data_IF_240068857690
#
_entry.id   IF_240068857690
#
_cell.length_a   1.000
_cell.length_b   1.000
_cell.length_c   1.000
_cell.angle_alpha   90.00
_cell.angle_beta   90.00
_cell.angle_gamma   90.00
#
_symmetry.space_group_name_H-M   'P 1'
#
loop_
_entity.id
_entity.type
_entity.pdbx_description
1 polymer ?
#
# COMPACT_ATOMS: atom_id res chain seq x y z
N UNK A 1 -33.16 -1.18 1.18
CA UNK A 1 -32.79 -0.96 2.13
C UNK A 1 -31.66 -0.38 2.82
N UNK A 2 -31.95 0.79 2.94
CA UNK A 2 -30.06 1.63 3.14
C UNK A 2 -29.77 0.57 3.58
N UNK A 3 -28.31 0.45 3.97
CA UNK A 3 -27.34 0.06 5.04
C UNK A 3 -27.03 1.10 6.32
N UNK A 4 -27.21 0.56 7.47
CA UNK A 4 -27.16 1.51 8.23
C UNK A 4 -25.79 2.26 8.32
N UNK A 5 -25.75 2.83 8.95
CA UNK A 5 -24.15 3.74 9.11
C UNK A 5 -23.81 2.75 9.84
N UNK A 6 -24.08 2.32 11.25
CA UNK A 6 -23.16 0.98 12.11
C UNK A 6 -22.54 0.34 11.30
N UNK A 7 -23.91 -0.55 9.94
CA UNK A 7 -22.73 -1.39 9.20
C UNK A 7 -21.64 -1.27 8.24
N UNK A 8 -21.86 0.43 8.01
CA UNK A 8 -20.33 1.09 7.05
C UNK A 8 -19.41 0.97 7.89
N UNK A 9 -19.75 1.50 9.43
CA UNK A 9 -18.63 1.87 10.16
C UNK A 9 -17.90 0.57 10.25
N UNK A 10 -18.71 -0.57 10.16
CA UNK A 10 -17.96 -1.74 10.90
C UNK A 10 -17.56 -2.45 9.75
N UNK A 11 -17.49 -2.14 8.82
CA UNK A 11 -16.74 -2.74 7.44
C UNK A 11 -15.81 -1.54 7.31
N UNK A 12 -15.80 -0.89 7.46
CA UNK A 12 -14.53 0.26 7.10
C UNK A 12 -13.72 -0.38 8.43
N UNK A 13 -14.12 -0.45 9.83
CA UNK A 13 -13.54 -0.99 11.03
C UNK A 13 -12.25 -2.17 10.56
N UNK A 14 -12.76 -2.95 10.03
CA UNK A 14 -12.60 -4.41 10.35
C UNK A 14 -11.65 -4.10 8.24
N UNK A 15 -12.59 -3.20 7.60
CA UNK A 15 -10.48 -2.76 6.41
C UNK A 15 -9.83 -2.45 7.48
N UNK A 16 -9.93 -1.55 8.18
CA UNK A 16 -9.08 -0.58 8.70
C UNK A 16 -8.01 -1.40 9.37
N UNK A 17 -8.22 -2.93 10.28
CA UNK A 17 -7.46 -3.54 10.92
C UNK A 17 -6.78 -3.98 9.90
N UNK A 18 -7.47 -4.84 8.71
CA UNK A 18 -6.70 -5.06 7.22
C UNK A 18 -5.19 -4.85 6.68
N UNK A 19 -5.85 -3.22 6.72
CA UNK A 19 -4.79 -2.38 6.21
C UNK A 19 -3.55 -2.34 7.63
N UNK A 20 -3.94 -2.23 8.40
CA UNK A 20 -3.02 -1.95 9.68
C UNK A 20 -1.88 -3.03 9.68
N UNK A 21 -2.86 -4.17 9.62
CA UNK A 21 -1.77 -5.40 9.46
C UNK A 21 -1.00 -5.41 8.45
N UNK A 22 -1.51 -5.35 6.89
CA UNK A 22 -0.40 -5.16 5.75
C UNK A 22 0.58 -4.03 5.78
N UNK A 23 0.11 -3.12 6.75
CA UNK A 23 1.27 -1.96 7.15
C UNK A 23 2.16 -2.14 7.40
N UNK A 24 1.81 -2.91 8.74
CA UNK A 24 2.80 -3.29 9.70
C UNK A 24 4.11 -4.38 9.10
N UNK A 25 3.46 -5.41 8.63
CA UNK A 25 4.13 -6.18 7.46
C UNK A 25 5.49 -5.54 6.50
N UNK A 26 4.53 -4.33 5.55
CA UNK A 26 5.12 -3.79 4.93
C UNK A 26 6.18 -3.06 5.72
N UNK A 27 5.65 -2.43 6.07
CA UNK A 27 7.17 -1.62 7.40
C UNK A 27 8.13 -2.32 7.66
N UNK A 28 8.16 -3.47 8.05
CA UNK A 28 9.06 -4.40 9.02
C UNK A 28 10.08 -5.04 7.77
N UNK A 29 9.19 -5.50 6.36
CA UNK A 29 10.17 -5.77 5.55
C UNK A 29 10.93 -5.00 4.67
N UNK A 30 10.65 -3.72 4.59
CA UNK A 30 11.24 -2.70 4.46
C UNK A 30 12.32 -2.49 5.00
N UNK A 31 12.06 -2.31 6.85
CA UNK A 31 13.45 -1.83 7.41
C UNK A 31 14.50 -3.28 7.52
N UNK A 32 13.50 -4.37 7.13
CA UNK A 32 14.77 -5.78 6.50
C UNK A 32 15.45 -5.41 5.26
N UNK A 33 14.72 -4.93 4.23
CA UNK A 33 15.09 -4.65 2.76
C UNK A 33 16.22 -3.57 3.02
N UNK A 34 15.94 -2.18 3.80
CA UNK A 34 16.88 -1.12 3.91
C UNK A 34 18.71 -1.66 4.56
N UNK A 35 18.08 -2.93 5.62
CA UNK A 35 19.46 -2.67 5.90
C UNK A 35 20.06 -3.92 6.02
N UNK A 36 19.35 -4.78 4.68
CA UNK A 36 20.63 -5.40 4.18
C UNK A 36 20.97 -4.50 2.44
N UNK A 37 20.74 -3.52 2.13
CA UNK A 37 21.22 -2.65 1.30
C UNK A 37 22.32 -1.81 1.84
N UNK A 38 21.99 -1.26 2.94
CA UNK A 38 23.42 -0.85 3.91
C UNK A 38 24.32 -1.47 3.92
N UNK A 39 24.54 -2.56 3.66
CA UNK A 39 25.87 -3.48 3.59
C UNK A 39 26.98 -3.37 2.96
N UNK A 40 27.86 -3.02 3.36
CA UNK A 40 28.88 -2.96 2.36
C UNK A 40 29.32 -4.02 1.27
N UNK A 41 29.15 -3.69 -0.64
CA UNK A 41 29.77 -4.50 -1.03
C UNK A 41 30.96 -5.53 -1.01
N UNK A 42 31.23 -6.74 -1.33
CA UNK A 42 32.36 -7.29 -1.16
C UNK A 42 33.46 -6.49 -2.43
N UNK A 43 34.83 -6.54 -1.74
CA UNK A 43 36.16 -6.15 -2.75
C UNK A 43 36.28 -7.27 -3.91
N UNK A 44 35.89 -8.37 -4.14
CA UNK A 44 36.14 -9.16 -5.06
C UNK A 44 35.26 -9.02 -6.42
N UNK A 45 35.84 -8.66 -7.32
CA UNK A 45 34.55 -7.92 -8.74
C UNK A 45 33.60 -8.63 -9.53
N UNK A 46 33.98 -10.43 -9.21
CA UNK A 46 32.55 -11.45 -9.79
C UNK A 46 31.98 -11.31 -8.10
N UNK A 47 31.73 -11.69 -7.10
CA UNK A 47 30.89 -11.66 -6.26
C UNK A 47 30.24 -10.03 -6.13
N UNK A 48 31.07 -8.75 -6.25
CA UNK A 48 30.39 -7.43 -6.43
C UNK A 48 29.43 -7.04 -7.41
N UNK A 49 29.34 -7.79 -9.11
CA UNK A 49 28.69 -8.06 -9.86
C UNK A 49 27.46 -8.38 -9.14
N UNK A 50 27.01 -9.73 -9.06
CA UNK A 50 26.08 -10.75 -8.38
C UNK A 50 25.77 -9.92 -7.22
N UNK A 51 26.30 -8.95 -6.30
CA UNK A 51 25.48 -8.65 -5.28
C UNK A 51 25.12 -6.88 -5.92
N UNK A 52 25.41 -6.14 -6.72
CA UNK A 52 25.03 -5.17 -7.60
C UNK A 52 23.86 -5.27 -7.96
N UNK A 53 23.57 -6.62 -8.99
CA UNK A 53 22.63 -7.18 -9.14
C UNK A 53 21.66 -7.78 -8.17
N UNK A 54 21.50 -8.44 -7.52
CA UNK A 54 20.54 -8.63 -6.07
C UNK A 54 20.26 -7.13 -5.31
N UNK A 55 21.33 -6.23 -4.86
CA UNK A 55 21.03 -5.16 -4.47
C UNK A 55 19.99 -4.27 -5.55
N UNK A 56 20.25 -3.79 -6.75
CA UNK A 56 19.16 -3.24 -7.88
C UNK A 56 17.74 -4.09 -7.54
N UNK A 57 17.64 -5.13 -7.70
CA UNK A 57 16.43 -6.18 -7.51
C UNK A 57 15.82 -5.75 -5.79
N UNK A 58 16.67 -5.50 -5.04
CA UNK A 58 16.28 -5.34 -3.59
C UNK A 58 15.77 -4.01 -3.33
N UNK A 59 17.09 -2.99 -4.19
CA UNK A 59 15.98 -1.68 -4.50
C UNK A 59 14.30 -1.39 -5.30
N UNK A 60 14.49 -2.37 -6.06
CA UNK A 60 12.91 -2.20 -7.18
C UNK A 60 11.60 -2.83 -6.05
N UNK A 61 12.23 -4.24 -4.87
CA UNK A 61 11.24 -4.45 -3.88
C UNK A 61 10.92 -3.66 -3.10
N UNK A 62 11.97 -2.81 -2.74
CA UNK A 62 11.84 -1.43 -1.57
C UNK A 62 10.98 -0.53 -2.23
N UNK A 63 11.27 0.10 -3.34
CA UNK A 63 10.38 0.79 -3.67
C UNK A 63 9.04 0.70 -3.93
N UNK A 64 8.77 -0.82 -4.67
CA UNK A 64 7.20 -0.88 -4.81
C UNK A 64 6.45 -0.87 -3.55
N UNK A 65 7.21 -1.36 -2.24
CA UNK A 65 6.59 -2.02 -0.89
C UNK A 65 6.50 -0.09 -0.74
N UNK A 66 7.08 0.40 -0.42
CA UNK A 66 7.03 1.99 -0.11
C UNK A 66 6.31 2.64 -0.89
N UNK A 67 5.67 2.69 -1.94
CA UNK A 67 4.39 3.23 -2.85
C UNK A 67 3.17 2.50 -2.25
N UNK A 68 3.03 0.85 -1.82
CA UNK A 68 1.79 0.17 -1.20
C UNK A 68 2.06 0.95 0.01
N UNK A 69 2.70 0.92 0.79
CA UNK A 69 2.89 1.85 2.43
C UNK A 69 1.78 3.17 2.07
N UNK A 70 2.42 3.69 1.32
CA UNK A 70 1.57 5.02 0.96
C UNK A 70 0.39 5.11 0.43
N UNK A 71 0.41 4.27 -0.25
CA UNK A 71 -1.39 4.18 -0.46
C UNK A 71 -2.32 3.57 0.50
N UNK A 72 -1.62 2.39 1.55
CA UNK A 72 -2.45 1.82 2.56
C UNK A 72 -2.63 3.33 3.45
N UNK A 73 -1.70 4.22 3.78
CA UNK A 73 -1.84 5.31 5.19
C UNK A 73 -2.60 6.36 3.95
N UNK A 74 -2.78 6.39 2.84
CA UNK A 74 -3.42 7.35 2.21
C UNK A 74 -5.00 6.67 2.42
N UNK A 75 -5.48 5.43 2.35
CA UNK A 75 -6.69 4.95 2.53
C UNK A 75 -7.08 4.83 3.95
N UNK A 76 -6.27 4.60 4.73
CA UNK A 76 -6.64 4.26 6.54
C UNK A 76 -6.97 6.06 6.70
N UNK A 77 -6.48 6.80 6.23
CA UNK A 77 -6.33 8.54 6.59
C UNK A 77 -8.26 8.57 5.74
N UNK A 78 -8.64 8.38 4.81
CA UNK A 78 -9.47 8.39 4.31
C UNK A 78 -10.63 7.67 4.99
N UNK A 79 -10.81 6.68 5.47
CA UNK A 79 -11.48 5.79 6.31
C UNK A 79 -11.46 6.55 7.64
N UNK A 80 -10.58 7.21 8.30
CA UNK A 80 -10.89 8.06 9.13
C UNK A 80 -11.76 9.65 9.11
N UNK A 81 -11.81 10.24 8.02
CA UNK A 81 -11.98 10.79 7.42
C UNK A 81 -13.42 11.07 6.69
N UNK A 82 -14.10 9.75 7.09
CA UNK A 82 -15.44 9.59 6.47
C UNK A 82 -15.27 9.70 4.83
N UNK A 83 -14.44 9.43 4.06
CA UNK A 83 -14.75 9.71 2.80
C UNK A 83 -13.75 8.35 2.29
N UNK A 84 -14.04 7.16 2.54
CA UNK A 84 -13.20 6.20 1.95
C UNK A 84 -14.55 5.83 1.04
N UNK A 85 -13.96 5.47 -0.55
CA UNK A 85 -14.82 5.02 -1.03
C UNK A 85 -15.46 5.90 -1.96
N UNK A 86 -15.18 7.48 -1.91
CA UNK A 86 -15.56 8.48 -3.14
C UNK A 86 -14.28 9.05 -3.30
N UNK A 87 -14.48 8.93 -4.88
CA UNK A 87 -13.49 9.27 -6.07
C UNK A 87 -12.51 10.88 -5.46
N UNK A 88 -11.61 10.78 -5.48
CA UNK A 88 -10.59 12.29 -4.90
C UNK A 88 -10.75 13.25 -5.83
N UNK A 89 -10.95 12.61 -6.89
CA UNK A 89 -11.22 14.10 -8.06
C UNK A 89 -12.51 14.00 -8.63
N UNK A 90 -13.35 13.02 -8.58
CA UNK A 90 -14.68 13.87 -9.15
C UNK A 90 -15.71 13.60 -7.92
N UNK A 91 -15.59 13.12 -6.93
CA UNK A 91 -16.70 13.04 -5.89
C UNK A 91 -17.04 11.99 -5.56
N UNK A 92 -17.28 11.26 -6.75
CA UNK A 92 -18.72 10.16 -7.18
C UNK A 92 -17.91 8.94 -6.58
N UNK A 93 -19.26 8.18 -5.59
CA UNK A 93 -18.74 6.88 -5.39
C UNK A 93 -17.75 6.09 -6.31
N UNK A 94 -17.09 5.15 -5.73
CA UNK A 94 -16.07 4.26 -6.19
C UNK A 94 -16.97 2.56 -6.39
N UNK A 95 -17.44 2.02 -7.54
CA UNK A 95 -17.94 0.77 -7.35
C UNK A 95 -17.17 0.07 -5.98
N UNK A 96 -18.18 -1.07 -5.39
CA UNK A 96 -17.90 -1.58 -4.10
C UNK A 96 -16.67 -2.73 -5.14
N UNK A 97 -17.17 -2.99 -5.81
CA UNK A 97 -16.34 -4.05 -6.64
C UNK A 97 -15.28 -4.03 -6.87
N UNK A 98 -14.59 -2.33 -7.49
CA UNK A 98 -13.26 -2.11 -7.50
C UNK A 98 -12.87 -2.07 -6.25
N UNK A 99 -13.18 -1.40 -5.07
CA UNK A 99 -12.66 -1.22 -4.31
C UNK A 99 -12.57 -2.82 -3.22
N UNK A 100 -13.37 -3.63 -3.61
CA UNK A 100 -13.00 -5.33 -3.25
C UNK A 100 -11.83 -5.98 -3.97
N UNK A 101 -11.77 -5.38 -5.20
CA UNK A 101 -10.35 -5.77 -5.82
C UNK A 101 -9.45 -5.21 -5.44
N UNK A 102 -9.20 -3.70 -4.88
CA UNK A 102 -8.18 -2.76 -5.02
C UNK A 102 -8.57 -1.97 -3.52
N UNK A 103 -8.52 -2.33 -2.94
CA UNK A 103 -8.74 -1.64 -1.43
C UNK A 103 -8.52 0.04 -1.15
N UNK A 104 -6.83 0.08 -1.99
CA UNK A 104 -6.33 1.33 -1.76
C UNK A 104 -6.83 2.34 -2.73
N UNK A 105 -7.91 1.85 -3.24
CA UNK A 105 -8.28 2.72 -4.46
C UNK A 105 -9.05 3.66 -3.98
N UNK A 106 -8.17 5.16 -4.43
CA UNK A 106 -8.72 6.51 -4.65
C UNK A 106 -9.20 7.45 -5.47
N UNK A 107 -9.47 6.79 -6.99
CA UNK A 107 -10.40 7.18 -7.84
C UNK A 107 -11.09 5.65 -8.17
N UNK A 108 -12.52 6.52 -9.18
CA UNK A 108 -13.45 5.93 -9.56
C UNK A 108 -12.54 5.18 -11.21
N UNK A 109 -13.35 4.08 -11.60
CA UNK A 109 -12.43 3.94 -13.04
C UNK A 109 -12.38 5.27 -13.88
N UNK A 110 -13.41 5.77 -14.16
CA UNK A 110 -13.07 7.15 -15.23
C UNK A 110 -12.07 8.12 -15.07
N UNK A 111 -11.92 8.21 -13.38
CA UNK A 111 -10.69 8.97 -13.00
C UNK A 111 -9.11 8.28 -13.48
N UNK A 112 -9.07 7.17 -12.89
CA UNK A 112 -8.13 6.35 -12.86
C UNK A 112 -7.11 5.87 -14.01
N UNK A 113 -7.73 6.30 -15.19
CA UNK A 113 -7.08 6.64 -16.55
C UNK A 113 -6.04 7.42 -16.63
#
# INVERSE_FOLDING_TARGET
>A
MPVSTSDVTHMHENLAKALKARLSELTHRVAEISSELRKPLPADSEERATDLETQESLEAIENSEIREIRQIQEALQRISEGVYGICARCGAKIDPKRLKALPTATKCISCAG
#
